data_IF_866576787202
#
_entry.id   IF_866576787202
#
_cell.length_a   1.000
_cell.length_b   1.000
_cell.length_c   1.000
_cell.angle_alpha   90.00
_cell.angle_beta   90.00
_cell.angle_gamma   90.00
#
_symmetry.space_group_name_H-M   'P 1'
#
loop_
_entity.id
_entity.type
_entity.pdbx_description
1 polymer ?
#
# COMPACT_ATOMS: atom_id res chain seq x y z
N UNK A 1 1.71 16.41 14.49
CA UNK A 1 1.01 16.45 13.67
C UNK A 1 2.00 16.57 11.96
N UNK A 2 2.80 15.80 11.69
CA UNK A 2 3.25 15.86 10.56
C UNK A 2 2.66 15.17 9.37
N UNK A 3 3.20 15.69 8.51
CA UNK A 3 2.91 15.74 6.77
C UNK A 3 3.94 14.46 6.60
N UNK A 4 3.96 13.08 6.15
CA UNK A 4 4.85 12.33 5.46
C UNK A 4 4.48 12.34 3.90
N UNK A 5 5.01 12.28 2.89
CA UNK A 5 5.35 12.29 1.51
C UNK A 5 5.20 10.43 1.55
N UNK A 6 4.78 9.58 0.67
CA UNK A 6 5.01 7.88 0.47
C UNK A 6 4.85 8.34 -0.62
N UNK A 7 5.90 7.62 -1.08
CA UNK A 7 6.33 7.21 -2.20
C UNK A 7 5.85 5.81 -2.81
N UNK A 8 5.81 5.06 -3.89
CA UNK A 8 5.05 3.59 -4.48
C UNK A 8 5.64 2.79 -3.14
N UNK A 9 7.13 2.77 -3.27
CA UNK A 9 7.72 2.18 -2.16
C UNK A 9 7.42 1.83 -0.51
N UNK A 10 7.48 3.05 -0.13
CA UNK A 10 6.67 3.17 1.18
C UNK A 10 5.34 3.11 1.35
N UNK A 11 4.50 3.25 -0.22
CA UNK A 11 3.56 2.19 0.48
C UNK A 11 3.29 0.97 -0.09
N UNK A 12 4.15 0.31 -0.42
CA UNK A 12 4.20 -1.34 -0.36
C UNK A 12 4.23 -1.87 0.93
N UNK A 13 5.06 -1.00 1.64
CA UNK A 13 5.59 -1.76 3.15
C UNK A 13 4.48 -1.50 4.08
N UNK A 14 3.56 -1.01 3.87
CA UNK A 14 2.09 -0.45 4.89
C UNK A 14 1.47 -2.14 4.41
N UNK A 15 1.03 -2.77 3.32
CA UNK A 15 0.61 -3.65 2.77
C UNK A 15 1.50 -5.25 2.75
N UNK A 16 2.92 -4.95 2.33
CA UNK A 16 3.40 -6.15 2.29
C UNK A 16 4.94 -6.11 3.51
N UNK A 17 4.96 -7.43 3.80
CA UNK A 17 6.08 -7.23 5.33
C UNK A 17 7.35 -7.20 4.29
N UNK A 18 8.38 -5.74 4.28
CA UNK A 18 9.61 -5.88 4.08
C UNK A 18 10.06 -4.86 5.16
N UNK A 19 11.30 -4.74 4.94
CA UNK A 19 12.06 -3.99 5.76
C UNK A 19 11.69 -2.47 5.71
N UNK A 20 11.15 -2.27 6.98
CA UNK A 20 10.67 -0.46 7.16
C UNK A 20 9.18 -0.47 7.30
N UNK A 21 8.75 -2.02 7.15
CA UNK A 21 7.17 -2.09 7.59
C UNK A 21 6.73 -1.44 8.77
N UNK A 22 7.78 -1.97 9.99
CA UNK A 22 7.15 -1.36 10.57
C UNK A 22 7.04 -0.09 11.62
N UNK A 23 7.88 0.81 10.61
CA UNK A 23 8.03 1.95 10.38
C UNK A 23 6.92 2.98 10.15
N UNK A 24 6.96 2.44 8.83
CA UNK A 24 5.40 2.94 7.96
C UNK A 24 4.39 2.80 8.53
N UNK A 25 3.93 1.47 9.10
CA UNK A 25 2.29 0.97 9.96
C UNK A 25 2.89 2.23 11.22
N UNK A 26 3.65 2.33 11.75
CA UNK A 26 3.86 3.27 13.03
C UNK A 26 3.19 4.71 12.47
N UNK A 27 3.61 4.96 11.73
CA UNK A 27 3.60 6.57 11.21
C UNK A 27 2.47 6.69 10.31
N UNK A 28 1.93 5.79 9.79
CA UNK A 28 0.94 5.70 9.45
C UNK A 28 -0.89 5.13 10.22
N UNK A 29 -0.50 4.83 10.62
CA UNK A 29 -1.85 4.05 12.01
C UNK A 29 -2.62 5.17 12.17
N UNK A 30 -3.61 4.96 11.93
CA UNK A 30 -5.15 5.72 12.25
C UNK A 30 -4.77 6.68 13.56
N UNK A 31 -4.18 6.36 15.01
CA UNK A 31 -4.36 6.68 15.80
C UNK A 31 -2.75 8.22 16.06
N UNK A 32 -1.87 7.62 14.95
CA UNK A 32 -0.52 8.78 14.62
C UNK A 32 -0.85 10.60 14.54
N UNK A 33 -1.98 10.82 14.31
CA UNK A 33 -2.33 11.97 13.66
C UNK A 33 -2.23 13.11 12.82
N UNK A 34 -1.20 11.89 11.96
CA UNK A 34 -0.09 12.17 10.60
C UNK A 34 -1.26 12.31 9.00
N UNK A 35 -0.42 13.30 8.26
CA UNK A 35 -1.15 13.50 6.88
C UNK A 35 -0.26 12.76 6.36
N UNK A 36 -1.11 11.65 5.77
CA UNK A 36 -0.29 11.09 4.12
C UNK A 36 -0.55 11.63 3.23
N UNK A 37 0.53 12.03 2.29
CA UNK A 37 0.18 12.27 1.10
C UNK A 37 1.15 11.55 -0.23
N UNK A 38 0.11 10.82 -0.90
CA UNK A 38 1.03 10.18 -1.89
C UNK A 38 0.63 10.49 -3.69
N UNK A 39 1.46 10.98 -4.31
CA UNK A 39 1.20 11.37 -5.60
C UNK A 39 0.58 10.70 -6.32
N UNK A 40 -0.06 10.87 -7.05
CA UNK A 40 -1.30 10.54 -7.87
C UNK A 40 -0.73 9.56 -8.87
N UNK A 41 0.83 9.57 -9.55
CA UNK A 41 0.86 8.31 -10.03
C UNK A 41 1.54 7.01 -9.14
N UNK A 42 0.93 7.22 -8.34
CA UNK A 42 1.20 6.13 -7.06
C UNK A 42 0.43 5.46 -6.93
N UNK A 43 -0.98 5.25 -7.70
CA UNK A 43 -1.49 4.31 -8.30
C UNK A 43 -1.66 3.79 -9.55
N UNK A 44 -0.89 4.00 -10.36
CA UNK A 44 -0.53 3.33 -11.41
C UNK A 44 0.94 2.76 -11.45
N UNK A 45 1.61 2.78 -10.56
CA UNK A 45 2.71 2.25 -9.83
C UNK A 45 2.65 1.16 -9.11
N UNK A 46 1.79 0.97 -7.96
CA UNK A 46 1.18 0.26 -7.07
C UNK A 46 0.57 -0.87 -8.12
N UNK A 47 -0.31 -0.85 -8.91
CA UNK A 47 -1.14 -1.33 -9.95
C UNK A 47 -0.04 -2.26 -10.65
N UNK A 48 1.21 -1.79 -11.52
CA UNK A 48 2.14 -2.44 -12.60
C UNK A 48 2.69 -3.16 -11.60
N UNK A 49 3.38 -2.65 -10.29
CA UNK A 49 3.78 -3.62 -9.40
C UNK A 49 3.38 -5.15 -8.96
N UNK A 50 1.70 -4.86 -8.87
CA UNK A 50 0.78 -5.59 -8.57
C UNK A 50 0.95 -6.79 -9.74
N UNK A 51 0.40 -6.15 -10.63
CA UNK A 51 0.61 -6.94 -12.15
C UNK A 51 1.64 -7.65 -12.49
N UNK A 52 2.92 -7.06 -12.09
CA UNK A 52 4.41 -7.85 -12.75
C UNK A 52 4.46 -8.73 -11.55
N UNK A 53 3.95 -8.63 -10.28
CA UNK A 53 4.58 -9.80 -9.46
C UNK A 53 3.41 -11.26 -9.32
N UNK A 54 1.90 -10.86 -9.74
CA UNK A 54 1.16 -11.63 -10.86
C UNK A 54 1.95 -12.54 -11.84
N UNK A 55 2.69 -11.91 -13.02
CA UNK A 55 3.29 -12.39 -13.84
C UNK A 55 4.51 -13.37 -13.57
N UNK A 56 5.25 -12.72 -12.45
CA UNK A 56 5.98 -13.28 -11.75
C UNK A 56 5.77 -14.77 -10.66
N UNK A 57 4.40 -14.61 -10.37
CA UNK A 57 3.97 -15.76 -9.82
C UNK A 57 4.49 -15.59 -8.48
N UNK A 58 4.87 -14.25 -7.99
CA UNK A 58 5.04 -14.11 -6.44
C UNK A 58 3.83 -13.47 -5.56
N UNK A 59 3.09 -13.33 -6.51
CA UNK A 59 1.35 -12.83 -5.94
C UNK A 59 0.48 -13.60 -6.78
N UNK A 60 -0.46 -14.48 -6.05
CA UNK A 60 -1.39 -15.30 -6.48
C UNK A 60 -2.84 -14.43 -5.95
N UNK A 61 -4.12 -14.45 -7.17
CA UNK A 61 -5.40 -13.59 -6.80
C UNK A 61 -5.93 -13.94 -5.38
N UNK A 62 -5.40 -15.47 -5.14
CA UNK A 62 -6.14 -15.39 -3.71
C UNK A 62 -5.13 -14.19 -2.79
N UNK A 63 -4.34 -13.66 -2.65
CA UNK A 63 -3.33 -12.51 -2.08
C UNK A 63 -4.28 -11.88 -1.99
N UNK A 64 -4.93 -11.21 -3.45
CA UNK A 64 -5.69 -10.11 -3.63
C UNK A 64 -7.03 -10.09 -3.21
N UNK A 65 -7.11 -11.23 -2.23
CA UNK A 65 -8.93 -11.06 -1.79
C UNK A 65 -8.87 -9.57 -1.23
N UNK A 66 -9.89 -8.76 -1.57
CA UNK A 66 -10.47 -7.78 -0.68
C UNK A 66 -11.35 -8.09 0.35
N UNK A 67 -10.98 -8.21 1.56
CA UNK A 67 -12.01 -7.98 2.37
C UNK A 67 -12.90 -6.62 2.55
N UNK A 68 -13.31 -6.28 1.64
CA UNK A 68 -14.49 -4.77 1.93
C UNK A 68 -15.56 -5.84 1.21
N UNK A 69 -16.59 -4.96 1.76
CA UNK A 69 -18.13 -5.16 1.33
C UNK A 69 -18.25 -4.09 0.01
N UNK A 70 -18.36 -5.87 -0.82
CA UNK A 70 -18.96 -4.57 -2.33
C UNK A 70 -19.78 -3.56 -2.08
N UNK A 71 -19.31 -2.28 -1.97
CA UNK A 71 -20.06 -1.32 -2.33
C UNK A 71 -21.25 -1.38 -3.84
N UNK A 72 -21.95 -1.69 -3.91
CA UNK A 72 -23.05 -1.78 -4.48
C UNK A 72 -22.92 -0.54 -5.23
N UNK A 73 -22.35 0.05 -6.37
CA UNK A 73 -23.12 1.07 -7.22
C UNK A 73 -24.69 0.79 -7.38
#
# INVERSE_FOLDING_TARGET
MTAYFLDSSALIKRYVPETGSAWIRAISALDSGNSLIIARITWVEVRSALARRQREGSLTISDASPNYPKVSL
#
